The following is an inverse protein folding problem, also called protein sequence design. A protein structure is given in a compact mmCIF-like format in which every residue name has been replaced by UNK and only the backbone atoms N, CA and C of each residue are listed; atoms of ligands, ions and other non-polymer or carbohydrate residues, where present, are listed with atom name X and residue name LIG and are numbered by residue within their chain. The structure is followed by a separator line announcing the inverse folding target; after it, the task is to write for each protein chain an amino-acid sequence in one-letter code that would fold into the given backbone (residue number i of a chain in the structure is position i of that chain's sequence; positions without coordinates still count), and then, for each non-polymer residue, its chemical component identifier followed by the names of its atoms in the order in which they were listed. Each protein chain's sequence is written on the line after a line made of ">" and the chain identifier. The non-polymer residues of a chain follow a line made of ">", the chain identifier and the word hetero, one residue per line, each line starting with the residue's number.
data_IF_838529324742
#
_entry.id   IF_838529324742
#
_cell.length_a   1.000
_cell.length_b   1.000
_cell.length_c   1.000
_cell.angle_alpha   90.00
_cell.angle_beta   90.00
_cell.angle_gamma   90.00
#
_symmetry.space_group_name_H-M   'P 1'
#
loop_
_entity.id
_entity.type
_entity.pdbx_description
1 polymer ?
#
# COMPACT_ATOMS: atom_id res chain seq x y z
N UNK A 1 -17.77 2.78 -1.74
CA UNK A 1 -16.37 2.80 -2.83
C UNK A 1 -15.07 2.77 -2.37
N UNK A 2 -14.26 1.89 -3.18
CA UNK A 2 -13.28 1.16 -2.80
C UNK A 2 -12.54 2.26 -2.44
N UNK A 3 -11.59 2.10 -1.41
CA UNK A 3 -10.78 3.78 -1.46
C UNK A 3 -9.32 3.23 -2.37
N UNK A 4 -9.23 2.39 -2.98
CA UNK A 4 -8.10 1.86 -4.00
C UNK A 4 -8.86 1.93 -5.42
N UNK A 5 -8.44 3.00 -5.85
CA UNK A 5 -8.65 3.46 -7.08
C UNK A 5 -7.33 2.86 -8.20
N UNK A 6 -8.43 2.36 -9.48
CA UNK A 6 -6.91 1.64 -10.51
C UNK A 6 -6.20 3.30 -11.41
N UNK A 7 -5.18 2.79 -11.61
CA UNK A 7 -4.10 3.76 -11.90
C UNK A 7 -2.68 3.83 -11.39
N UNK A 8 -1.77 4.77 -11.38
CA UNK A 8 -0.55 5.00 -10.97
C UNK A 8 -0.19 5.26 -9.42
N UNK A 9 0.24 5.07 -8.90
CA UNK A 9 0.42 5.66 -7.27
C UNK A 9 1.55 5.96 -6.93
N UNK A 10 1.79 6.86 -6.51
CA UNK A 10 3.23 7.15 -5.24
C UNK A 10 3.02 7.18 -3.66
N UNK A 11 3.60 6.23 -3.02
CA UNK A 11 3.20 5.92 -1.62
C UNK A 11 5.03 6.55 -1.08
N UNK A 12 4.85 7.58 0.32
CA UNK A 12 5.83 7.95 0.72
C UNK A 12 5.56 7.97 2.22
N UNK A 13 6.72 7.54 3.38
CA UNK A 13 6.69 7.22 4.76
C UNK A 13 7.52 6.87 5.43
N UNK A 14 7.37 6.73 6.50
CA UNK A 14 8.63 6.01 7.19
C UNK A 14 7.93 5.05 8.34
N UNK A 15 9.12 4.01 8.52
CA UNK A 15 9.18 2.68 8.94
C UNK A 15 9.50 2.86 10.79
N UNK A 16 9.27 3.00 11.47
CA UNK A 16 9.87 2.76 12.80
C UNK A 16 10.26 1.51 13.62
N UNK A 17 10.95 0.78 13.51
CA UNK A 17 11.48 -0.31 14.58
C UNK A 17 11.44 -0.25 15.80
N UNK A 18 10.59 -1.29 16.40
CA UNK A 18 10.69 -1.13 17.70
C UNK A 18 12.15 -1.18 18.51
N UNK A 19 12.10 -0.56 19.68
CA UNK A 19 13.68 0.27 20.14
C UNK A 19 14.35 1.03 19.62
N UNK A 20 14.00 1.71 18.45
CA UNK A 20 14.88 2.82 17.49
C UNK A 20 13.98 3.94 17.95
N UNK A 21 14.36 5.30 17.97
CA UNK A 21 13.74 6.15 17.85
C UNK A 21 13.63 7.33 16.50
N UNK A 22 14.30 6.59 15.75
CA UNK A 22 14.35 7.28 14.39
C UNK A 22 14.04 6.39 13.40
N UNK A 23 12.62 6.87 12.83
CA UNK A 23 12.01 6.34 11.68
C UNK A 23 13.06 6.05 10.42
N UNK A 24 12.86 5.26 9.49
CA UNK A 24 13.21 5.32 8.49
C UNK A 24 12.36 5.45 6.96
N UNK A 25 13.00 6.19 5.82
CA UNK A 25 11.62 6.48 5.21
C UNK A 25 11.62 5.25 4.16
N UNK A 26 10.37 4.94 3.43
CA UNK A 26 10.09 4.15 2.81
C UNK A 26 9.17 4.89 1.42
N UNK A 27 9.59 4.05 0.33
CA UNK A 27 8.35 4.60 -0.92
C UNK A 27 8.06 3.44 -1.23
N UNK A 28 7.16 4.01 -2.57
CA UNK A 28 5.94 2.86 -3.01
C UNK A 28 5.97 3.53 -4.56
N UNK A 29 6.11 2.66 -5.70
CA UNK A 29 5.56 3.28 -6.89
C UNK A 29 4.54 1.75 -6.77
N UNK A 30 2.98 2.14 -7.43
CA UNK A 30 2.32 0.91 -7.58
C UNK A 30 1.67 1.24 -8.49
N UNK A 31 1.12 0.08 -9.11
CA UNK A 31 -0.13 0.24 -10.14
C UNK A 31 -1.46 -0.77 -9.85
N UNK A 32 -2.12 -0.21 -9.62
CA UNK A 32 -3.81 -1.01 -9.38
C UNK A 32 -4.46 -0.79 -10.46
N UNK A 33 -4.99 -2.52 -11.27
CA UNK A 33 -5.69 -2.78 -12.28
C UNK A 33 -6.90 -3.17 -11.59
N UNK A 34 -8.04 -3.40 -12.15
CA UNK A 34 -9.05 -3.69 -12.46
C UNK A 34 -9.28 -5.06 -12.65
N UNK A 35 -9.60 -6.26 -11.89
CA UNK A 35 -9.56 -8.33 -12.89
C UNK A 35 -11.09 -8.03 -12.51
N UNK A 36 -11.43 -9.34 -12.86
CA UNK A 36 -12.73 -9.61 -13.09
C UNK A 36 -13.57 -9.79 -11.78
N UNK A 37 -12.99 -9.91 -10.41
CA UNK A 37 -13.73 -10.43 -9.26
C UNK A 37 -12.70 -9.25 -8.03
N UNK A 38 -11.94 -8.31 -8.58
CA UNK A 38 -11.10 -7.50 -7.77
C UNK A 38 -10.24 -6.49 -7.99
N UNK A 39 -9.00 -6.56 -7.80
CA UNK A 39 -7.88 -5.32 -7.65
C UNK A 39 -6.81 -6.25 -7.59
N UNK A 40 -5.80 -6.03 -8.31
CA UNK A 40 -4.18 -6.30 -8.63
C UNK A 40 -3.08 -5.31 -8.58
N UNK A 41 -2.78 -5.13 -7.56
CA UNK A 41 -1.37 -4.30 -6.99
C UNK A 41 -0.34 -4.75 -7.90
N UNK A 42 0.53 -4.39 -7.94
CA UNK A 42 2.31 -4.58 -8.24
C UNK A 42 2.78 -3.33 -8.19
N UNK A 43 3.85 -3.03 -7.90
CA UNK A 43 5.02 -2.30 -7.98
C UNK A 43 5.99 -2.64 -7.35
N UNK A 44 7.31 -1.97 -6.95
CA UNK A 44 8.21 -1.51 -5.79
C UNK A 44 7.91 -0.72 -4.63
N UNK A 45 9.27 -1.27 -3.80
CA UNK A 45 9.07 -0.72 -2.40
C UNK A 45 10.37 0.04 -2.57
N UNK A 46 10.99 0.76 -1.48
CA UNK A 46 12.52 1.49 -2.02
C UNK A 46 12.61 1.91 -0.75
N UNK A 47 14.07 1.84 -0.08
CA UNK A 47 14.38 2.55 1.33
C UNK A 47 14.40 1.64 2.26
N UNK A 48 13.66 1.69 3.52
CA UNK A 48 13.80 0.57 4.35
C UNK A 48 13.73 -0.74 3.50
N UNK A 49 13.17 -0.59 2.88
CA UNK A 49 12.93 -2.73 1.78
C UNK A 49 13.21 -1.88 0.40
N UNK A 50 13.98 -3.21 -0.21
CA UNK A 50 13.99 -2.54 -1.87
C UNK A 50 13.39 -4.04 -2.50
N UNK A 51 12.38 -4.21 -3.24
CA UNK A 51 11.62 -5.44 -3.35
C UNK A 51 10.56 -5.16 -3.80
N UNK A 52 10.10 -6.35 -4.71
CA UNK A 52 9.01 -6.36 -5.50
C UNK A 52 7.87 -6.10 -4.50
N UNK A 53 6.29 -5.34 -5.00
CA UNK A 53 5.15 -5.42 -4.37
C UNK A 53 4.53 -6.68 -5.27
N UNK A 54 3.54 -7.79 -4.68
CA UNK A 54 2.25 -7.62 -5.62
C UNK A 54 1.25 -8.16 -4.87
N UNK A 55 -0.01 -7.50 -5.20
CA UNK A 55 -1.13 -8.22 -4.21
C UNK A 55 -2.04 -8.04 -5.02
N UNK A 56 -3.03 -9.19 -4.72
CA UNK A 56 -4.46 -9.27 -5.00
C UNK A 56 -5.73 -9.20 -3.82
N UNK A 57 -6.50 -8.72 -4.61
CA UNK A 57 -7.57 -8.44 -3.79
C UNK A 57 -9.07 -8.67 -4.30
N UNK A 58 -9.57 -9.60 -3.52
CA UNK A 58 -10.89 -10.21 -4.21
C UNK A 58 -11.93 -10.24 -2.96
N UNK A 59 -13.44 -9.97 -3.90
CA UNK A 59 -14.27 -10.17 -2.93
C UNK A 59 -14.86 -11.40 -3.02
N UNK A 60 -14.66 -12.33 -2.04
CA UNK A 60 -15.54 -13.59 -1.88
C UNK A 60 -16.81 -13.97 -1.74
N UNK A 61 -17.76 -14.92 -1.81
CA UNK A 61 -19.50 -14.85 -1.74
C UNK A 61 -19.93 -14.12 -0.84
N UNK A 62 -19.12 -13.85 0.77
CA UNK A 62 -20.04 -13.37 1.42
C UNK A 62 -19.69 -11.89 1.51
N UNK A 63 -18.98 -11.38 0.86
CA UNK A 63 -19.17 -10.21 0.98
C UNK A 63 -17.59 -9.52 1.70
N UNK A 64 -16.75 -10.30 2.00
CA UNK A 64 -15.40 -10.13 2.27
C UNK A 64 -14.23 -10.18 1.67
N UNK A 65 -13.52 -9.44 1.34
CA UNK A 65 -12.48 -9.07 0.57
C UNK A 65 -11.41 -9.72 1.50
N UNK A 66 -10.71 -10.35 0.14
CA UNK A 66 -9.74 -11.61 0.86
C UNK A 66 -8.63 -10.43 -0.15
N UNK A 67 -7.39 -11.16 0.81
CA UNK A 67 -6.11 -10.16 0.36
C UNK A 67 -4.90 -11.46 0.34
N UNK A 68 -4.33 -11.31 -0.88
CA UNK A 68 -2.73 -11.97 -0.88
C UNK A 68 -1.79 -11.19 -0.87
N UNK A 69 -0.76 -10.98 -0.50
CA UNK A 69 0.52 -9.58 -0.40
C UNK A 69 1.66 -10.94 -0.52
N UNK A 70 2.31 -9.69 -1.80
CA UNK A 70 4.27 -10.83 -1.37
C UNK A 70 4.54 -9.23 -1.39
N UNK A 71 5.61 -9.17 -0.69
CA UNK A 71 7.11 -8.27 -0.47
C UNK A 71 8.20 -8.75 -0.46
N UNK A 72 9.00 -8.60 -1.80
CA UNK A 72 10.26 -9.70 -1.54
C UNK A 72 9.38 -11.30 -1.42
N UNK A 73 10.11 -11.91 -0.36
CA UNK A 73 10.24 -13.13 -0.24
C UNK A 73 8.87 -13.00 0.73
N UNK A 74 8.50 -11.99 1.19
CA UNK A 74 7.50 -12.09 2.74
C UNK A 74 6.50 -12.91 1.64
N UNK A 75 5.76 -13.21 2.19
CA UNK A 75 3.83 -13.99 1.76
C UNK A 75 3.15 -13.75 2.24
N UNK A 76 2.07 -12.84 3.09
CA UNK A 76 0.75 -12.98 4.01
C UNK A 76 -0.36 -13.08 2.74
N UNK A 77 -1.04 -13.34 3.72
CA UNK A 77 -3.01 -13.55 3.26
C UNK A 77 -3.27 -12.74 4.39
N UNK A 78 -4.69 -12.49 4.11
CA UNK A 78 -5.71 -11.99 4.82
C UNK A 78 -7.22 -11.73 4.71
N UNK A 79 -7.56 -10.82 5.47
CA UNK A 79 -9.01 -10.26 5.28
C UNK A 79 -8.96 -8.63 5.36
N UNK A 80 -10.05 -8.20 4.60
CA UNK A 80 -10.06 -6.37 4.87
C UNK A 80 -11.36 -6.16 4.53
N UNK A 81 -11.92 -5.15 5.28
CA UNK A 81 -13.54 -4.33 5.45
C UNK A 81 -13.21 -3.28 4.57
N UNK A 82 -12.88 -2.83 3.06
CA UNK A 82 -12.36 -1.99 2.29
C UNK A 82 -13.85 -0.85 2.13
N UNK A 83 -15.02 -1.56 2.55
CA UNK A 83 -16.00 -0.45 2.32
C UNK A 83 -16.25 0.73 3.49
N UNK A 84 -15.57 0.22 4.33
CA UNK A 84 -15.79 1.33 5.74
C UNK A 84 -14.38 2.18 5.34
N UNK A 85 -15.45 3.11 6.65
CA UNK A 85 -13.72 4.41 6.86
C UNK A 85 -13.79 4.62 8.42
N UNK A 86 -12.66 3.99 9.12
CA UNK A 86 -11.44 3.78 7.84
C UNK A 86 -11.55 2.62 7.25
N UNK A 87 -10.86 2.22 6.41
CA UNK A 87 -10.89 0.83 6.07
C UNK A 87 -9.90 -0.34 6.80
N UNK A 88 -10.27 -1.24 6.83
CA UNK A 88 -9.37 -2.31 7.49
C UNK A 88 -8.82 -3.10 7.29
N UNK A 89 -7.73 -3.96 7.47
CA UNK A 89 -7.02 -5.25 6.84
C UNK A 89 -6.34 -6.16 7.87
N UNK A 90 -6.26 -7.24 7.80
CA UNK A 90 -5.36 -7.74 8.72
C UNK A 90 -4.92 -8.62 7.96
N UNK A 91 -3.36 -8.76 8.35
CA UNK A 91 -2.81 -10.38 7.00
C UNK A 91 -1.70 -11.09 8.10
N UNK A 92 -1.82 -12.18 7.47
CA UNK A 92 -0.80 -13.19 8.46
C UNK A 92 0.31 -14.03 7.67
N UNK A 93 1.06 -14.33 8.63
CA UNK A 93 1.59 -15.46 7.68
C UNK A 93 1.30 -17.25 8.37
N UNK A 94 1.25 -17.83 7.26
CA UNK A 94 0.38 -19.15 8.06
C UNK A 94 1.31 -20.28 8.91
N UNK A 95 2.85 -20.44 8.17
CA UNK A 95 3.61 -20.81 8.79
C UNK A 95 4.61 -20.40 10.32
N UNK A 96 4.14 -18.77 10.21
CA UNK A 96 4.96 -18.21 11.13
C UNK A 96 4.14 -17.31 12.43
N UNK A 97 4.36 -16.70 13.44
CA UNK A 97 3.34 -16.32 14.47
C UNK A 97 3.60 -14.73 13.50
N UNK A 98 3.50 -13.94 12.47
CA UNK A 98 4.03 -12.88 11.90
C UNK A 98 2.54 -12.47 11.79
N UNK A 99 2.03 -11.46 11.95
CA UNK A 99 0.57 -10.72 11.32
C UNK A 99 0.97 -8.79 11.14
N UNK A 100 -0.02 -8.54 10.36
CA UNK A 100 0.07 -7.07 9.99
C UNK A 100 -1.12 -6.57 10.15
N UNK A 101 -1.36 -5.33 10.96
CA UNK A 101 -2.87 -4.55 10.48
C UNK A 101 -2.44 -3.59 10.17
N UNK A 102 -3.27 -3.12 9.06
CA UNK A 102 -3.63 -1.90 8.37
C UNK A 102 -4.34 -1.11 8.58
N UNK A 103 -4.65 0.16 8.57
CA UNK A 103 -5.78 1.35 8.57
C UNK A 103 -5.80 1.48 7.51
N UNK A 104 -6.76 2.08 6.51
CA UNK A 104 -6.73 3.01 5.51
C UNK A 104 -7.84 4.00 5.65
N UNK A 105 -7.41 5.10 5.37
CA UNK A 105 -8.13 5.83 5.58
C UNK A 105 -7.53 7.53 4.19
N UNK A 106 -8.96 8.14 3.58
CA UNK A 106 -9.05 8.80 3.19
C UNK A 106 -8.47 9.99 3.28
N UNK A 107 -7.34 10.78 2.21
CA UNK A 107 -6.92 11.99 2.66
C UNK A 107 -7.40 12.94 1.30
N UNK A 108 -6.83 14.55 1.27
CA UNK A 108 -7.16 14.89 -0.14
C UNK A 108 -7.29 14.67 -1.14
N UNK A 109 -5.60 14.09 -1.15
CA UNK A 109 -5.09 13.67 -2.73
C UNK A 109 -4.93 12.56 -3.09
N UNK A 110 -5.79 11.44 -1.92
CA UNK A 110 -5.28 9.99 -1.99
C UNK A 110 -5.86 9.48 -0.94
N UNK A 111 -4.56 8.22 0.12
CA UNK A 111 -5.22 8.10 1.00
C UNK A 111 -3.89 7.66 2.12
N UNK A 112 -4.25 7.69 3.53
CA UNK A 112 -3.68 7.17 4.44
C UNK A 112 -3.19 5.73 4.46
N UNK A 113 -2.00 5.33 5.13
CA UNK A 113 -1.90 3.91 5.37
C UNK A 113 -1.21 3.62 6.58
N UNK A 114 -1.67 3.27 8.13
CA UNK A 114 -0.78 3.26 9.15
C UNK A 114 -1.59 1.62 9.53
N UNK A 115 -0.12 1.11 10.36
CA UNK A 115 -0.17 -0.27 10.43
C UNK A 115 0.92 -0.51 11.42
N UNK A 116 0.82 -1.75 12.08
CA UNK A 116 1.84 -2.60 12.31
C UNK A 116 2.31 -3.77 11.51
N UNK A 117 3.41 -4.17 11.77
CA UNK A 117 4.09 -5.84 11.32
C UNK A 117 4.65 -6.24 12.14
N UNK A 118 4.12 -7.18 13.31
CA UNK A 118 4.76 -8.39 14.23
C UNK A 118 5.45 -9.32 13.94
N UNK A 119 6.12 -9.98 14.37
CA UNK A 119 6.94 -10.91 14.38
C UNK A 119 7.73 -11.89 15.44
N UNK A 120 7.98 -12.74 15.65
CA UNK A 120 9.20 -12.82 16.94
C UNK A 120 10.07 -11.91 17.53
N UNK A 121 10.71 -11.54 16.10
CA UNK A 121 12.01 -10.49 16.28
C UNK A 121 11.52 -9.14 17.01
N UNK A 122 10.46 -8.61 16.93
CA UNK A 122 10.01 -7.48 17.35
C UNK A 122 8.67 -6.71 16.32
N UNK A 123 8.60 -5.27 16.42
CA UNK A 123 7.13 -4.60 15.66
C UNK A 123 7.55 -3.95 15.08
N UNK A 124 6.96 -3.60 14.09
CA UNK A 124 7.59 -2.43 12.85
C UNK A 124 5.97 -1.67 13.19
N UNK A 125 6.07 -0.09 13.22
CA UNK A 125 5.28 0.34 12.70
C UNK A 125 5.20 1.32 11.33
N UNK A 126 4.35 1.78 10.81
CA UNK A 126 4.35 2.30 9.48
C UNK A 126 3.39 3.50 9.03
N UNK A 127 3.78 4.77 8.57
CA UNK A 127 3.13 5.59 8.12
C UNK A 127 3.16 5.95 7.02
N UNK A 128 2.40 5.90 6.12
CA UNK A 128 2.42 5.84 4.61
C UNK A 128 1.18 7.03 3.73
N UNK A 129 1.51 7.73 3.31
CA UNK A 129 0.68 8.58 2.38
C UNK A 129 1.12 8.06 0.63
N UNK A 130 -0.33 7.44 0.37
CA UNK A 130 -0.64 7.18 -1.28
C UNK A 130 -1.43 8.82 -1.88
N UNK A 131 -0.52 9.16 -2.97
CA UNK A 131 -0.99 9.88 -3.83
C UNK A 131 -1.29 9.20 -5.22
N UNK A 132 -2.35 9.32 -6.01
CA UNK A 132 -2.67 8.92 -7.62
C UNK A 132 -1.78 10.06 -8.28
N UNK A 133 -0.57 9.25 -9.37
CA UNK A 133 -0.09 10.13 -10.40
C UNK A 133 -1.20 10.83 -11.09
N UNK A 134 -0.86 11.92 -11.25
CA UNK A 134 -1.76 12.45 -12.66
C UNK A 134 -0.71 12.55 -13.70
N UNK A 135 -1.49 11.75 -15.06
CA UNK A 135 -1.00 11.18 -16.07
C UNK A 135 -0.82 12.63 -17.03
N UNK A 136 0.78 12.94 -17.34
CA UNK A 136 1.41 14.20 -18.50
C UNK A 136 0.32 14.19 -19.57
N UNK A 137 -1.03 15.09 -19.46
CA UNK A 137 -1.73 14.88 -20.90
C UNK A 137 -0.49 15.29 -21.79
N UNK A 138 -0.88 14.35 -22.79
CA UNK A 138 0.32 14.92 -24.20
C UNK A 138 0.83 16.33 -24.46
N UNK A 139 1.51 16.70 -24.56
CA UNK A 139 1.37 17.48 -24.97
C UNK A 139 2.70 18.34 -23.86
N UNK A 140 2.58 18.27 -24.35
CA UNK A 140 3.01 18.36 -24.01
C UNK A 140 3.12 18.74 -23.40
N UNK A 141 3.04 19.09 -23.22
CA UNK A 141 3.18 19.08 -22.01
C UNK A 141 3.51 19.69 -21.39
N UNK A 142 3.62 19.64 -21.79
CA UNK A 142 3.95 19.85 -20.44
C UNK A 142 4.63 19.86 -20.09
N UNK A 143 5.09 20.02 -20.30
CA UNK A 143 5.67 20.64 -19.88
C UNK A 143 6.34 21.17 -18.92
N UNK A 144 5.93 21.14 -20.06
CA UNK A 144 6.50 21.92 -19.04
C UNK A 144 6.73 22.57 -18.12
N UNK A 145 6.01 23.33 -18.31
CA UNK A 145 6.32 23.57 -16.90
C UNK A 145 6.15 23.07 -16.59
N UNK A 146 6.52 22.60 -16.48
CA UNK A 146 6.99 23.25 -15.26
C UNK A 146 8.11 23.15 -15.02
N UNK A 147 7.86 23.44 -16.44
CA UNK A 147 8.93 23.73 -15.79
C UNK A 147 9.29 24.67 -15.11
N UNK A 148 9.00 24.87 -15.46
CA UNK A 148 9.18 26.03 -14.98
C UNK A 148 8.78 26.00 -13.81
N UNK A 149 8.96 25.84 -13.76
CA UNK A 149 8.84 26.12 -12.90
C UNK A 149 9.51 25.94 -11.64
N UNK A 150 9.71 25.62 -12.67
CA UNK A 150 10.19 25.43 -11.91
C UNK A 150 10.71 25.90 -11.55
#
# INVERSE_FOLDING_TARGET
>A
MLIFETGLWVGKGSVLIEGNSLGQNIAFDLTIKEEADGLNLTGTCDGFLNAPLSARIAKNEFGVYVIDVALGDLSMEGTAKLESEPALALLWKQSEESCASLTLFRVSDGFGCRGFFREPAGTQTWEIKFVKKVKAVGGANVFSLAKRRR
#
